data_IF_177894023214
#
_entry.id   IF_177894023214
#
_cell.length_a   1.000
_cell.length_b   1.000
_cell.length_c   1.000
_cell.angle_alpha   90.00
_cell.angle_beta   90.00
_cell.angle_gamma   90.00
#
_symmetry.space_group_name_H-M   'P 1'
#
loop_
_entity.id
_entity.type
_entity.pdbx_description
1 polymer ?
#
# COMPACT_ATOMS: atom_id res chain seq x y z
N UNK A 1 9.37 14.58 -8.60
CA UNK A 1 7.93 12.79 -8.56
C UNK A 1 8.75 12.11 -6.87
N UNK A 2 7.80 11.56 -6.23
CA UNK A 2 7.63 11.34 -5.45
C UNK A 2 8.12 9.64 -5.59
N UNK A 3 9.39 8.97 -4.39
CA UNK A 3 10.06 8.19 -5.38
C UNK A 3 9.01 6.99 -4.38
N UNK A 4 8.55 5.72 -5.15
CA UNK A 4 7.66 4.49 -4.00
C UNK A 4 8.82 3.31 -3.82
N UNK A 5 9.16 3.23 -3.28
CA UNK A 5 9.32 1.82 -3.15
C UNK A 5 8.70 0.92 -2.54
N UNK A 6 9.06 -0.35 -3.15
CA UNK A 6 7.97 -1.47 -2.64
C UNK A 6 8.87 -2.94 -2.19
N UNK A 7 8.55 -3.10 -0.75
CA UNK A 7 8.97 -4.35 -0.31
C UNK A 7 8.27 -5.41 -0.61
N UNK A 8 8.45 -6.49 -0.93
CA UNK A 8 7.46 -7.76 -1.73
C UNK A 8 7.89 -8.43 -0.58
N UNK A 9 8.48 -8.73 0.94
CA UNK A 9 8.54 -9.34 1.91
C UNK A 9 8.96 -8.89 2.90
N UNK A 10 8.22 -7.74 3.29
CA UNK A 10 8.62 -7.10 4.55
C UNK A 10 8.39 -7.88 6.17
N UNK A 11 8.24 -8.84 5.92
CA UNK A 11 8.48 -9.81 6.94
C UNK A 11 9.39 -10.66 6.98
N UNK A 12 10.08 -10.37 5.78
CA UNK A 12 12.26 -11.06 5.81
C UNK A 12 12.67 -9.95 5.40
N UNK A 13 14.36 -9.62 6.60
CA UNK A 13 14.77 -8.66 5.98
C UNK A 13 16.24 -9.32 5.06
N UNK A 14 17.18 -8.94 4.42
CA UNK A 14 17.56 -8.89 3.03
C UNK A 14 18.64 -10.36 3.55
N UNK A 15 19.13 -10.66 4.90
CA UNK A 15 19.93 -11.56 5.09
C UNK A 15 19.30 -13.07 5.26
N UNK A 16 17.73 -13.15 5.63
CA UNK A 16 16.85 -13.90 5.32
C UNK A 16 16.50 -13.95 4.45
N UNK A 17 15.87 -13.03 3.47
CA UNK A 17 15.44 -13.91 2.34
C UNK A 17 16.71 -14.18 1.11
N UNK A 18 17.81 -13.74 0.66
CA UNK A 18 18.89 -14.19 0.42
C UNK A 18 18.63 -15.66 1.10
N UNK A 19 18.82 -15.78 2.21
CA UNK A 19 19.51 -17.50 2.67
C UNK A 19 17.81 -18.36 2.28
N UNK A 20 17.36 -18.03 2.39
CA UNK A 20 16.12 -19.17 1.77
C UNK A 20 16.02 -19.04 0.57
N UNK A 21 16.15 -18.22 -0.61
CA UNK A 21 16.71 -18.33 -2.01
C UNK A 21 17.39 -19.83 -1.96
N UNK A 22 18.83 -18.72 -1.45
CA UNK A 22 19.83 -19.72 -1.76
C UNK A 22 19.67 -21.24 -1.23
N UNK A 23 19.30 -21.49 -0.13
CA UNK A 23 19.00 -22.73 0.16
C UNK A 23 17.56 -23.94 -0.43
N UNK A 24 16.85 -22.79 -1.44
CA UNK A 24 16.09 -23.01 -2.81
C UNK A 24 16.93 -23.71 -4.07
N UNK A 25 17.87 -23.01 -4.58
CA UNK A 25 18.73 -22.81 -4.93
C UNK A 25 19.70 -24.08 -5.26
N UNK A 26 20.40 -24.09 -4.23
CA UNK A 26 20.78 -25.25 -3.67
C UNK A 26 20.51 -26.57 -3.69
N UNK A 27 19.36 -26.74 -3.08
CA UNK A 27 18.59 -27.85 -3.46
C UNK A 27 18.00 -28.65 -4.44
N UNK A 28 18.23 -27.70 -5.51
CA UNK A 28 17.52 -27.51 -6.91
C UNK A 28 17.85 -27.44 -7.82
N UNK A 29 19.85 -27.76 -8.42
CA UNK A 29 20.90 -27.12 -9.37
C UNK A 29 20.57 -27.31 -10.77
N UNK A 30 19.36 -28.37 -11.09
CA UNK A 30 19.15 -28.23 -12.45
C UNK A 30 17.92 -28.04 -12.94
N UNK A 31 17.39 -27.32 -12.25
CA UNK A 31 15.91 -26.61 -12.34
C UNK A 31 15.94 -25.24 -12.94
N UNK A 32 15.34 -24.54 -13.93
CA UNK A 32 15.25 -23.09 -13.71
C UNK A 32 15.07 -22.14 -12.30
N UNK A 33 16.05 -20.97 -12.62
CA UNK A 33 15.47 -20.38 -11.97
C UNK A 33 14.45 -19.68 -11.46
N UNK A 34 13.74 -19.42 -12.64
CA UNK A 34 11.93 -18.73 -12.99
C UNK A 34 11.56 -19.75 -11.95
N UNK A 35 11.57 -21.13 -11.80
CA UNK A 35 10.87 -21.63 -11.47
C UNK A 35 10.93 -22.04 -10.03
N UNK A 36 11.81 -21.50 -9.15
CA UNK A 36 12.20 -21.61 -7.78
C UNK A 36 11.38 -20.15 -7.38
N UNK A 37 11.95 -19.15 -8.63
CA UNK A 37 11.23 -17.73 -8.22
C UNK A 37 10.01 -17.69 -7.53
N UNK A 38 9.26 -18.45 -8.91
CA UNK A 38 8.10 -18.74 -8.89
C UNK A 38 7.15 -19.49 -7.63
N UNK A 39 7.99 -19.78 -6.27
CA UNK A 39 7.52 -20.45 -5.10
C UNK A 39 7.08 -19.09 -4.08
N UNK A 40 8.33 -18.14 -4.82
CA UNK A 40 7.97 -16.45 -3.71
C UNK A 40 6.90 -15.99 -4.26
N UNK A 41 7.09 -15.55 -5.44
CA UNK A 41 6.25 -14.89 -6.21
C UNK A 41 5.26 -15.35 -6.94
N UNK A 42 4.31 -14.31 -7.72
CA UNK A 42 3.38 -14.97 -9.28
C UNK A 42 4.32 -15.22 -10.03
N UNK A 43 4.59 -16.23 -10.90
CA UNK A 43 5.24 -16.90 -12.10
C UNK A 43 5.43 -15.59 -13.05
N UNK A 44 4.46 -14.97 -13.43
CA UNK A 44 4.39 -13.80 -14.97
C UNK A 44 5.40 -12.72 -13.85
N UNK A 45 4.93 -12.48 -12.97
CA UNK A 45 5.61 -11.51 -12.36
C UNK A 45 7.42 -11.44 -12.02
N UNK A 46 7.98 -12.89 -11.82
CA UNK A 46 8.91 -13.78 -11.82
C UNK A 46 9.79 -13.44 -13.21
N UNK A 47 9.22 -13.80 -14.13
CA UNK A 47 9.58 -13.58 -15.33
C UNK A 47 10.11 -11.89 -15.85
N UNK A 48 8.99 -10.93 -15.65
CA UNK A 48 9.01 -9.41 -15.73
C UNK A 48 10.47 -9.56 -14.57
N UNK A 49 10.93 -9.31 -13.31
CA UNK A 49 11.85 -9.22 -12.59
C UNK A 49 13.11 -9.83 -13.68
N UNK A 50 13.21 -10.66 -13.90
CA UNK A 50 14.48 -11.78 -14.66
C UNK A 50 14.68 -10.49 -15.68
N UNK A 51 14.09 -10.22 -16.63
CA UNK A 51 14.31 -9.48 -17.74
C UNK A 51 14.13 -8.27 -17.41
N UNK A 52 14.27 -7.60 -16.24
CA UNK A 52 14.55 -6.17 -16.08
C UNK A 52 15.96 -5.99 -15.48
N UNK A 53 16.26 -7.30 -14.74
CA UNK A 53 17.55 -7.17 -14.22
C UNK A 53 18.51 -8.06 -15.41
N UNK A 54 18.05 -8.28 -16.65
CA UNK A 54 18.96 -8.60 -17.38
C UNK A 54 19.32 -10.02 -17.38
N UNK A 55 18.35 -10.96 -16.61
CA UNK A 55 18.70 -12.03 -16.36
C UNK A 55 17.67 -13.20 -17.25
N UNK A 56 18.30 -14.50 -17.38
CA UNK A 56 18.00 -15.61 -18.80
C UNK A 56 17.25 -16.03 -17.76
N UNK A 57 15.73 -15.81 -18.01
CA UNK A 57 14.53 -17.13 -17.53
C UNK A 57 14.87 -18.45 -17.71
N UNK A 58 15.55 -18.70 -18.75
CA UNK A 58 15.92 -20.31 -18.94
C UNK A 58 17.47 -20.71 -18.20
N UNK A 59 17.64 -19.93 -17.57
CA UNK A 59 19.15 -19.82 -16.71
C UNK A 59 18.90 -20.98 -15.26
N UNK A 60 19.65 -21.88 -15.52
CA UNK A 60 19.60 -22.53 -14.61
C UNK A 60 20.01 -22.08 -13.40
N UNK A 61 19.31 -22.61 -11.88
CA UNK A 61 20.04 -22.35 -10.17
C UNK A 61 21.67 -22.52 -10.28
N UNK A 62 22.32 -23.80 -10.49
CA UNK A 62 23.81 -23.88 -10.61
C UNK A 62 24.84 -22.53 -12.00
N UNK A 63 23.42 -21.91 -12.64
CA UNK A 63 24.83 -20.86 -13.08
C UNK A 63 24.26 -19.74 -12.79
N UNK A 64 23.51 -19.42 -11.73
CA UNK A 64 23.21 -17.87 -10.84
C UNK A 64 24.57 -17.68 -10.34
N UNK A 65 25.08 -16.65 -10.61
CA UNK A 65 25.78 -15.96 -9.84
C UNK A 65 25.48 -15.14 -8.47
N UNK A 66 26.21 -14.97 -7.51
CA UNK A 66 26.09 -14.40 -6.27
C UNK A 66 25.68 -13.12 -6.24
N UNK A 67 25.79 -12.26 -7.71
CA UNK A 67 25.57 -10.79 -7.88
C UNK A 67 24.75 -10.86 -8.41
N UNK A 68 23.86 -11.92 -9.48
CA UNK A 68 22.21 -11.88 -9.74
C UNK A 68 21.67 -12.06 -8.73
N UNK A 69 21.79 -13.10 -7.73
CA UNK A 69 21.24 -13.06 -6.49
C UNK A 69 20.91 -11.93 -5.69
N UNK A 70 22.01 -11.28 -5.45
CA UNK A 70 21.47 -10.02 -4.58
C UNK A 70 21.15 -8.57 -5.44
N UNK A 71 21.20 -8.77 -6.73
CA UNK A 71 20.37 -7.47 -7.11
C UNK A 71 18.72 -8.50 -7.39
N UNK A 72 18.73 -9.22 -7.46
CA UNK A 72 16.86 -10.02 -7.17
C UNK A 72 16.70 -9.79 -5.78
N UNK A 73 17.58 -9.96 -4.68
CA UNK A 73 16.99 -9.59 -3.65
C UNK A 73 16.93 -8.10 -3.42
N UNK A 74 18.04 -7.34 -3.18
CA UNK A 74 17.33 -6.25 -3.78
C UNK A 74 16.56 -4.95 -4.33
N UNK A 75 15.67 -5.85 -6.01
CA UNK A 75 14.82 -5.31 -6.40
C UNK A 75 13.66 -5.75 -5.38
N UNK A 76 13.65 -7.34 -4.79
CA UNK A 76 12.34 -7.55 -4.39
C UNK A 76 11.97 -6.94 -3.13
N UNK A 77 12.97 -5.86 -2.18
CA UNK A 77 12.71 -5.59 -1.18
C UNK A 77 12.85 -3.89 -1.31
N UNK A 78 13.54 -3.75 -2.58
CA UNK A 78 13.50 -2.25 -2.59
C UNK A 78 13.13 -2.05 -4.05
N UNK A 79 11.77 -2.58 -4.47
CA UNK A 79 11.47 -2.16 -6.25
C UNK A 79 11.12 -0.66 -6.25
N UNK A 80 11.85 -0.21 -7.12
CA UNK A 80 10.91 1.33 -7.49
C UNK A 80 10.45 1.47 -8.45
N UNK A 81 8.86 2.51 -8.10
CA UNK A 81 7.77 2.16 -9.31
C UNK A 81 7.78 3.99 -8.63
N UNK A 82 7.51 3.86 -10.68
CA UNK A 82 7.62 5.48 -11.05
C UNK A 82 6.09 6.10 -10.91
N UNK A 83 5.59 6.66 -9.93
CA UNK A 83 4.52 7.19 -10.03
C UNK A 83 4.93 8.24 -11.26
N UNK A 84 3.48 8.09 -12.08
CA UNK A 84 3.35 8.89 -13.31
C UNK A 84 1.83 9.95 -13.01
N UNK A 85 1.36 9.65 -12.44
CA UNK A 85 0.25 10.33 -12.31
C UNK A 85 -1.25 9.16 -11.32
N UNK A 86 -1.92 10.40 -10.94
CA UNK A 86 -3.21 9.86 -10.02
C UNK A 86 -4.01 9.52 -11.20
N UNK A 87 -4.84 8.31 -11.30
CA UNK A 87 -6.20 8.19 -11.73
C UNK A 87 -6.99 8.90 -11.09
N UNK A 88 -8.07 9.07 -11.61
CA UNK A 88 -9.13 10.15 -11.16
C UNK A 88 -10.47 9.03 -10.83
N UNK A 89 -10.31 8.33 -10.08
CA UNK A 89 -11.70 7.20 -10.11
C UNK A 89 -12.80 7.57 -9.40
N UNK A 90 -13.33 7.01 -9.00
CA UNK A 90 -14.58 6.60 -7.81
C UNK A 90 -13.96 7.39 -6.48
N UNK A 91 -13.90 8.15 -5.82
CA UNK A 91 -12.83 8.14 -4.41
C UNK A 91 -13.83 8.05 -3.15
N UNK A 92 -13.61 6.71 -2.81
CA UNK A 92 -14.46 6.04 -1.86
C UNK A 92 -14.64 7.45 -0.78
N UNK A 93 -13.92 8.28 -0.66
CA UNK A 93 -14.21 9.12 0.72
C UNK A 93 -13.49 10.46 -0.40
N UNK A 94 -13.63 11.48 0.11
CA UNK A 94 -13.64 13.09 -0.31
C UNK A 94 -12.18 13.18 1.33
N UNK A 95 -11.33 13.35 0.79
CA UNK A 95 -10.52 14.28 1.64
C UNK A 95 -10.77 15.92 1.62
N UNK A 96 -10.85 16.78 2.67
CA UNK A 96 -11.23 17.89 2.78
C UNK A 96 -12.84 18.27 3.30
N UNK A 97 -13.35 19.66 3.46
CA UNK A 97 -14.66 19.62 3.87
C UNK A 97 -14.76 20.87 4.65
N UNK A 98 -15.73 21.05 5.10
CA UNK A 98 -16.12 22.11 6.13
C UNK A 98 -14.94 21.71 7.56
N UNK A 99 -14.20 23.27 7.23
CA UNK A 99 -12.98 23.06 8.67
C UNK A 99 -13.11 22.93 10.43
N UNK A 100 -12.70 21.89 10.57
CA UNK A 100 -13.10 21.27 12.43
C UNK A 100 -12.78 22.59 13.18
N UNK A 101 -12.04 23.68 12.97
CA UNK A 101 -11.94 24.75 13.23
C UNK A 101 -12.74 25.76 13.62
N UNK A 102 -14.42 25.35 12.41
CA UNK A 102 -15.14 26.24 12.97
C UNK A 102 -16.32 25.71 13.24
N UNK A 103 -16.19 24.43 13.43
CA UNK A 103 -17.15 23.66 14.30
C UNK A 103 -17.19 23.46 15.37
N UNK A 104 -18.26 23.53 16.74
CA UNK A 104 -17.79 23.16 18.14
C UNK A 104 -17.83 21.27 18.00
N UNK A 105 -17.05 20.66 18.99
CA UNK A 105 -16.65 19.52 18.71
C UNK A 105 -17.91 18.91 19.60
N UNK A 106 -18.23 19.60 20.75
CA UNK A 106 -19.55 19.02 21.55
C UNK A 106 -20.97 19.47 21.41
N UNK A 107 -21.21 20.19 20.23
CA UNK A 107 -22.56 20.61 19.44
C UNK A 107 -22.61 19.99 18.23
N UNK A 108 -21.38 19.50 17.33
CA UNK A 108 -21.48 20.12 15.51
C UNK A 108 -22.29 21.06 14.96
N UNK A 109 -22.57 22.01 16.00
CA UNK A 109 -22.86 24.08 15.38
C UNK A 109 -21.83 24.51 15.17
N UNK A 110 -21.81 24.71 13.56
CA UNK A 110 -20.78 26.09 13.08
C UNK A 110 -21.33 27.67 14.17
N UNK A 111 -19.77 27.23 14.43
CA UNK A 111 -18.92 28.66 15.42
C UNK A 111 -19.08 30.17 14.34
N UNK A 112 -19.51 30.33 12.94
CA UNK A 112 -19.87 30.86 12.59
C UNK A 112 -21.07 31.72 12.00
N UNK A 113 -22.24 30.39 12.33
CA UNK A 113 -23.39 30.77 11.89
C UNK A 113 -24.02 30.06 12.31
N UNK A 114 -24.87 30.25 13.86
CA UNK A 114 -25.87 29.67 15.20
C UNK A 114 -26.99 29.14 14.45
N UNK A 115 -27.39 27.89 14.94
CA UNK A 115 -28.05 27.06 13.99
C UNK A 115 -28.19 26.19 13.16
N UNK A 116 -27.17 26.45 12.60
CA UNK A 116 -26.55 25.53 11.40
C UNK A 116 -25.36 24.50 11.93
N UNK A 117 -25.27 23.27 11.91
CA UNK A 117 -24.90 22.00 11.74
C UNK A 117 -24.55 21.40 11.22
N UNK A 118 -23.82 20.65 11.20
CA UNK A 118 -22.47 20.37 10.26
C UNK A 118 -22.28 18.17 10.58
N UNK A 119 -22.58 17.31 10.03
CA UNK A 119 -21.97 16.23 10.43
C UNK A 119 -21.79 15.36 8.74
N UNK A 120 -21.10 13.85 9.02
CA UNK A 120 -21.01 13.43 8.05
C UNK A 120 -19.85 13.69 7.32
N UNK A 121 -19.65 12.97 5.75
CA UNK A 121 -17.93 13.31 5.02
C UNK A 121 -18.20 15.14 4.57
N UNK A 122 -19.27 15.52 5.00
CA UNK A 122 -18.79 17.23 4.73
C UNK A 122 -17.64 17.75 5.48
N UNK A 123 -17.56 17.52 6.89
CA UNK A 123 -16.91 17.78 7.76
C UNK A 123 -15.36 17.81 7.13
N UNK A 124 -13.98 18.50 7.55
CA UNK A 124 -12.91 18.39 7.17
C UNK A 124 -12.23 16.60 8.04
N UNK A 125 -12.35 15.67 7.59
CA UNK A 125 -11.97 14.74 8.24
C UNK A 125 -11.99 13.36 7.20
N UNK A 126 -10.92 12.59 7.06
CA UNK A 126 -11.07 11.05 6.39
C UNK A 126 -10.56 10.32 6.99
N UNK A 127 -11.06 8.84 7.23
CA UNK A 127 -10.73 8.01 7.86
C UNK A 127 -10.43 6.75 7.11
N UNK A 128 -9.13 6.13 7.38
CA UNK A 128 -9.12 4.91 6.42
C UNK A 128 -10.22 4.00 6.56
N UNK A 129 -9.63 2.97 5.28
CA UNK A 129 -11.28 2.34 4.91
C UNK A 129 -11.26 1.54 6.00
N UNK A 130 -12.56 0.99 6.29
CA UNK A 130 -12.70 -0.47 7.33
C UNK A 130 -13.80 0.44 8.11
N UNK A 131 -14.84 1.01 7.83
CA UNK A 131 -16.17 1.39 8.23
C UNK A 131 -15.75 2.88 9.11
N UNK A 132 -14.26 3.37 9.16
CA UNK A 132 -13.77 4.68 9.92
C UNK A 132 -14.95 6.10 9.54
N UNK A 133 -15.18 6.07 8.51
CA UNK A 133 -16.06 6.63 7.75
C UNK A 133 -17.23 7.00 8.07
N UNK A 134 -17.99 5.37 8.32
CA UNK A 134 -19.86 5.22 8.19
C UNK A 134 -19.24 5.72 10.20
N UNK A 135 -18.75 5.49 10.85
CA UNK A 135 -18.35 5.46 12.09
C UNK A 135 -18.62 7.12 12.83
N UNK A 136 -17.74 7.57 11.95
CA UNK A 136 -17.89 9.44 12.32
C UNK A 136 -18.80 10.04 11.67
N UNK A 137 -19.70 9.47 10.76
CA UNK A 137 -20.90 9.90 10.25
C UNK A 137 -22.02 9.62 11.16
N UNK A 138 -22.03 8.61 11.62
CA UNK A 138 -22.92 8.23 12.71
C UNK A 138 -23.13 8.92 13.75
N UNK A 139 -21.54 9.00 14.34
CA UNK A 139 -21.09 10.21 15.92
C UNK A 139 -21.80 11.13 15.47
N UNK A 140 -21.16 11.74 14.70
CA UNK A 140 -21.21 12.89 13.86
C UNK A 140 -23.03 13.98 13.81
N UNK A 141 -23.51 12.86 12.83
CA UNK A 141 -25.15 13.44 12.47
C UNK A 141 -25.88 12.47 13.88
N UNK A 142 -25.85 11.84 14.78
CA UNK A 142 -26.92 11.46 16.47
C UNK A 142 -26.51 13.04 17.17
N UNK A 143 -24.86 13.17 16.82
CA UNK A 143 -24.73 14.78 18.16
C UNK A 143 -25.44 15.79 17.89
N UNK A 144 -25.26 15.77 16.02
CA UNK A 144 -26.02 17.21 15.65
C UNK A 144 -27.81 17.38 15.54
N UNK A 145 -28.13 16.15 15.72
CA UNK A 145 -29.55 15.63 15.62
C UNK A 145 -29.82 15.95 17.25
N UNK A 146 -29.12 15.28 18.11
CA UNK A 146 -29.68 15.58 19.61
C UNK A 146 -29.69 17.06 20.34
N UNK A 147 -28.22 18.10 19.30
CA UNK A 147 -28.04 19.42 20.17
C UNK A 147 -28.79 20.35 19.08
N UNK A 148 -29.37 20.37 17.78
CA UNK A 148 -30.61 20.95 16.82
C UNK A 148 -31.58 21.20 17.84
N UNK A 149 -32.24 20.50 18.41
CA UNK A 149 -33.58 20.48 19.17
C UNK A 149 -33.59 20.89 20.44
N UNK A 150 -32.46 21.20 21.17
CA UNK A 150 -32.31 22.14 22.25
C UNK A 150 -32.30 23.44 22.22
#
# INVERSE_FOLDING_TARGET
PAKLLVDFFPEMDHAKLTGVLKNEIDGSPKKLFVNILGHFVPKSFAEVLLKQLEIDAEKKNSELSKKELNKIVDLLKNMPLAIVGRVNGDEFVTAGGVSLKEVDPKTMESKVCPGLYFAGEILDYDGFTGGFNLQAAWSTGRLAGEKSVK
#
